data_IF_185421969488
#
_entry.id   IF_185421969488
#
_cell.length_a   1.000
_cell.length_b   1.000
_cell.length_c   1.000
_cell.angle_alpha   90.00
_cell.angle_beta   90.00
_cell.angle_gamma   90.00
#
_symmetry.space_group_name_H-M   'P 1'
#
loop_
_entity.id
_entity.type
_entity.pdbx_description
1 polymer ?
#
# COMPACT_ATOMS: atom_id res chain seq x y z
N UNK A 1 -51.82 29.67 17.35
CA UNK A 1 -51.51 28.51 17.71
C UNK A 1 -50.61 27.96 15.97
N UNK A 2 -49.42 27.33 16.17
CA UNK A 2 -48.78 26.68 15.09
C UNK A 2 -49.53 25.11 14.88
N UNK A 3 -50.24 24.80 14.41
CA UNK A 3 -50.25 23.22 14.29
C UNK A 3 -49.28 22.36 13.61
N UNK A 4 -48.76 22.26 14.18
CA UNK A 4 -47.30 21.03 14.30
C UNK A 4 -48.26 19.83 12.91
N UNK A 5 -47.88 20.04 11.93
CA UNK A 5 -48.58 18.99 11.08
C UNK A 5 -47.39 17.89 11.00
N UNK A 6 -47.90 16.79 11.82
CA UNK A 6 -47.07 15.35 11.81
C UNK A 6 -47.26 14.77 10.82
N UNK A 7 -46.44 15.01 10.24
CA UNK A 7 -46.29 13.67 8.58
C UNK A 7 -46.23 12.36 8.74
N UNK A 8 -46.95 11.65 9.05
CA UNK A 8 -47.06 10.40 8.92
C UNK A 8 -46.15 9.53 8.06
N UNK A 9 -45.34 8.93 7.62
CA UNK A 9 -45.18 8.44 6.63
C UNK A 9 -45.81 6.82 6.48
N UNK A 10 -46.52 6.29 5.79
CA UNK A 10 -46.77 5.08 5.78
C UNK A 10 -45.64 4.19 5.54
N UNK A 11 -46.11 2.73 6.11
CA UNK A 11 -44.90 1.65 6.36
C UNK A 11 -45.27 1.13 5.17
N UNK A 12 -45.80 1.29 3.98
CA UNK A 12 -46.10 0.96 2.84
C UNK A 12 -45.25 1.76 1.72
N UNK A 13 -44.83 2.30 1.99
CA UNK A 13 -43.72 3.19 1.09
C UNK A 13 -42.48 2.50 0.98
N UNK A 14 -42.35 1.82 0.18
CA UNK A 14 -41.09 0.81 -0.15
C UNK A 14 -40.11 0.81 -0.65
N UNK A 15 -40.44 1.83 -0.94
CA UNK A 15 -39.19 3.22 -2.14
C UNK A 15 -38.31 4.02 -1.04
N UNK A 16 -39.31 4.65 -0.03
CA UNK A 16 -38.64 5.29 1.13
C UNK A 16 -38.01 4.29 2.00
N UNK A 17 -38.50 3.69 2.31
CA UNK A 17 -37.65 2.37 3.14
C UNK A 17 -36.28 2.29 2.77
N UNK A 18 -36.43 1.81 1.11
CA UNK A 18 -35.36 0.82 0.56
C UNK A 18 -34.27 1.96 0.87
N UNK A 19 -34.95 3.14 0.43
CA UNK A 19 -33.54 4.34 0.28
C UNK A 19 -32.94 4.88 1.69
N UNK A 20 -33.81 5.18 2.77
CA UNK A 20 -33.34 5.20 3.70
C UNK A 20 -32.22 4.07 4.27
N UNK A 21 -32.93 2.72 4.52
CA UNK A 21 -31.91 1.34 4.61
C UNK A 21 -31.30 1.48 3.94
N UNK A 22 -30.50 1.93 2.33
CA UNK A 22 -29.28 1.91 1.69
C UNK A 22 -28.52 3.23 2.89
N UNK A 23 -29.02 4.37 2.76
CA UNK A 23 -28.32 5.67 2.68
C UNK A 23 -27.96 5.22 4.20
N UNK A 24 -28.45 4.73 5.51
CA UNK A 24 -27.57 4.26 7.10
C UNK A 24 -27.14 3.12 6.77
N UNK A 25 -26.59 2.73 5.70
CA UNK A 25 -25.47 1.82 5.58
C UNK A 25 -24.73 2.03 4.25
N UNK A 26 -24.31 2.98 3.87
CA UNK A 26 -23.54 3.69 3.25
C UNK A 26 -21.99 3.27 3.56
N UNK A 27 -21.66 3.59 4.71
CA UNK A 27 -20.68 3.63 5.30
C UNK A 27 -19.67 2.54 5.86
N UNK A 28 -18.51 1.85 5.14
CA UNK A 28 -17.72 0.91 5.85
C UNK A 28 -16.90 1.04 6.82
N UNK A 29 -15.90 1.07 7.49
CA UNK A 29 -15.23 1.39 8.13
C UNK A 29 -14.06 2.24 7.27
N UNK A 30 -13.09 2.44 7.80
CA UNK A 30 -12.02 2.84 6.93
C UNK A 30 -10.79 2.19 7.25
N UNK A 31 -10.08 1.70 6.59
CA UNK A 31 -8.43 1.29 6.58
C UNK A 31 -7.71 1.87 8.04
N UNK A 32 -7.19 1.10 8.73
CA UNK A 32 -6.78 0.98 10.31
C UNK A 32 -5.61 2.17 10.22
N UNK A 33 -4.71 2.39 8.90
CA UNK A 33 -3.86 3.06 8.63
C UNK A 33 -4.03 3.28 6.94
N UNK A 34 -3.37 5.03 6.36
CA UNK A 34 -3.65 5.32 5.11
C UNK A 34 -5.14 5.45 4.57
N UNK A 35 -6.05 5.44 5.59
CA UNK A 35 -7.31 5.83 5.28
C UNK A 35 -7.50 7.20 4.60
N UNK A 36 -6.86 8.28 4.59
CA UNK A 36 -6.41 9.42 3.70
C UNK A 36 -6.06 8.86 2.09
N UNK A 37 -6.89 9.22 0.69
CA UNK A 37 -5.98 8.50 0.03
C UNK A 37 -7.16 8.95 -1.41
N UNK A 38 -6.10 9.08 -2.31
CA UNK A 38 -6.47 9.49 -4.02
C UNK A 38 -5.95 8.01 -5.00
N UNK A 39 -6.47 8.20 -5.59
CA UNK A 39 -6.02 7.39 -7.08
C UNK A 39 -6.53 7.15 -8.39
N UNK A 40 -6.05 6.64 -9.24
CA UNK A 40 -5.87 7.10 -10.83
C UNK A 40 -5.69 5.64 -10.98
N UNK A 41 -6.56 5.36 -12.32
CA UNK A 41 -6.23 4.30 -13.65
C UNK A 41 -5.08 4.97 -14.22
N UNK A 42 -3.83 3.84 -14.72
CA UNK A 42 -3.03 4.31 -15.59
C UNK A 42 -2.38 2.90 -16.10
N UNK A 43 -1.35 2.96 -16.82
CA UNK A 43 -0.38 1.72 -17.53
C UNK A 43 0.99 1.83 -17.21
N UNK A 44 1.76 0.40 -16.90
CA UNK A 44 2.73 0.29 -16.82
C UNK A 44 2.95 -0.42 -18.37
N UNK A 45 4.39 0.16 -18.17
CA UNK A 45 4.97 -0.53 -20.15
C UNK A 45 6.45 -0.65 -19.29
N UNK A 46 6.63 -2.14 -19.85
CA UNK A 46 8.08 -2.92 -19.98
C UNK A 46 8.72 -2.02 -20.78
N UNK A 47 9.89 -1.32 -20.39
CA UNK A 47 11.21 -0.87 -21.26
C UNK A 47 12.48 -1.59 -20.88
N UNK A 48 12.94 -2.30 -20.90
CA UNK A 48 13.56 -3.36 -20.40
C UNK A 48 13.38 -4.46 -20.31
N UNK A 49 13.98 -5.52 -21.22
CA UNK A 49 14.01 -7.12 -20.73
C UNK A 49 14.58 -7.24 -19.30
N UNK A 50 13.52 -8.14 -18.85
CA UNK A 50 14.58 -8.33 -17.55
C UNK A 50 14.52 -9.71 -16.87
N UNK A 51 14.60 -10.60 -18.09
CA UNK A 51 14.53 -12.33 -18.06
C UNK A 51 15.73 -12.65 -17.17
N UNK A 52 16.48 -12.12 -17.26
CA UNK A 52 18.05 -12.29 -16.62
C UNK A 52 17.84 -12.45 -14.66
N UNK A 53 16.62 -11.42 -14.60
CA UNK A 53 16.63 -11.31 -12.90
C UNK A 53 15.07 -11.96 -12.50
N UNK A 54 13.88 -11.93 -13.53
CA UNK A 54 13.03 -12.51 -13.28
C UNK A 54 12.17 -13.33 -14.13
N UNK A 55 11.14 -14.03 -13.89
CA UNK A 55 10.65 -15.02 -14.57
C UNK A 55 9.14 -13.94 -15.17
N UNK A 56 8.72 -13.32 -14.52
CA UNK A 56 7.60 -12.09 -14.50
C UNK A 56 6.79 -11.86 -15.56
N UNK A 57 5.82 -12.60 -16.16
CA UNK A 57 5.26 -12.37 -17.45
C UNK A 57 5.31 -10.89 -18.04
N UNK A 58 5.12 -10.14 -17.09
CA UNK A 58 4.96 -8.52 -17.39
C UNK A 58 5.98 -7.80 -17.74
N UNK A 59 7.34 -8.39 -17.65
CA UNK A 59 8.79 -7.87 -17.63
C UNK A 59 9.43 -8.82 -18.72
N UNK A 60 9.19 -9.53 -18.95
CA UNK A 60 9.40 -10.56 -20.23
C UNK A 60 9.82 -10.27 -21.27
N UNK A 61 9.27 -9.00 -21.74
CA UNK A 61 8.71 -8.13 -23.00
C UNK A 61 8.97 -7.23 -23.32
N UNK A 62 10.01 -6.22 -24.10
CA UNK A 62 10.01 -5.06 -24.12
C UNK A 62 8.46 -4.78 -24.56
N UNK A 63 7.81 -3.40 -24.30
CA UNK A 63 6.93 -2.65 -24.59
C UNK A 63 5.63 -3.53 -24.11
N UNK A 64 5.62 -4.52 -23.20
CA UNK A 64 4.50 -4.71 -22.66
C UNK A 64 3.93 -3.99 -21.74
N UNK A 65 2.44 -3.84 -22.41
CA UNK A 65 1.59 -2.91 -21.25
C UNK A 65 0.71 -3.50 -20.41
N UNK A 66 0.38 -3.13 -19.27
CA UNK A 66 -0.74 -3.52 -18.06
C UNK A 66 -1.28 -2.65 -17.79
N UNK A 67 -2.98 -2.31 -17.30
CA UNK A 67 -3.20 -1.80 -16.46
C UNK A 67 -2.77 -1.86 -15.01
N UNK A 68 -3.01 -0.65 -14.44
CA UNK A 68 -3.17 -0.47 -13.50
C UNK A 68 -3.50 0.24 -12.56
N UNK A 69 -3.86 0.30 -10.93
CA UNK A 69 -4.61 1.27 -10.27
C UNK A 69 -3.73 1.75 -9.31
N UNK A 70 -3.36 3.05 -9.16
CA UNK A 70 -2.36 3.37 -8.01
C UNK A 70 -3.25 4.35 -7.11
N UNK A 71 -2.97 3.85 -5.64
CA UNK A 71 -3.58 5.17 -4.39
C UNK A 71 -2.48 5.53 -3.41
N UNK A 72 -2.57 6.73 -3.71
CA UNK A 72 -1.90 7.68 -2.68
C UNK A 72 -2.19 7.57 -1.69
N UNK A 73 -1.69 7.67 -0.25
CA UNK A 73 -2.12 8.01 0.72
C UNK A 73 -1.36 9.36 2.07
N UNK A 74 -2.00 9.28 2.75
CA UNK A 74 -1.51 9.67 3.75
C UNK A 74 -1.00 8.58 5.05
N UNK A 75 -0.93 8.23 6.04
CA UNK A 75 -0.60 7.54 7.24
C UNK A 75 -1.53 7.38 8.56
N UNK A 76 -1.04 8.44 9.55
CA UNK A 76 -1.94 8.36 10.56
C UNK A 76 -2.89 9.03 10.63
N UNK A 77 -3.62 10.31 9.57
CA UNK A 77 -5.05 10.39 10.00
C UNK A 77 -5.75 9.88 9.17
N UNK A 78 -7.02 10.48 10.15
CA UNK A 78 -8.53 9.31 9.27
C UNK A 78 -8.77 9.88 7.73
N UNK A 79 -9.72 9.46 7.17
CA UNK A 79 -10.73 9.79 5.59
C UNK A 79 -10.93 11.41 5.51
N UNK A 80 -11.14 12.09 6.64
CA UNK A 80 -11.65 13.65 6.31
C UNK A 80 -10.80 14.13 6.80
N UNK A 81 -9.05 14.03 7.13
CA UNK A 81 -7.94 14.23 7.32
C UNK A 81 -7.75 15.67 6.01
N UNK A 82 -6.98 16.23 5.79
CA UNK A 82 -6.51 17.48 5.41
C UNK A 82 -4.73 16.69 4.58
N UNK A 83 -4.90 16.40 3.34
CA UNK A 83 -3.96 15.67 2.27
C UNK A 83 -2.43 16.84 2.24
N UNK A 84 -2.36 17.83 2.85
CA UNK A 84 -1.46 18.18 2.91
C UNK A 84 -0.42 18.09 4.49
N UNK A 85 -0.96 17.25 5.18
CA UNK A 85 -0.52 16.56 6.35
C UNK A 85 1.21 16.58 6.43
N UNK A 86 2.03 16.64 7.22
CA UNK A 86 3.52 16.24 7.26
C UNK A 86 3.52 14.77 7.96
N UNK A 87 3.35 13.69 6.85
CA UNK A 87 3.51 12.36 7.05
C UNK A 87 4.26 11.68 6.23
N UNK A 88 4.50 10.39 6.28
CA UNK A 88 4.56 9.72 5.27
C UNK A 88 3.55 9.11 4.30
N UNK A 89 3.72 8.94 2.75
CA UNK A 89 2.87 9.04 1.88
C UNK A 89 2.90 7.61 1.32
N UNK A 90 1.83 6.97 1.53
CA UNK A 90 1.51 5.75 0.77
C UNK A 90 1.57 5.95 -0.36
N UNK A 91 2.37 4.96 -1.61
CA UNK A 91 2.30 4.91 -2.86
C UNK A 91 2.08 2.90 -3.26
N UNK A 92 0.50 2.61 -3.63
CA UNK A 92 0.19 1.67 -3.52
C UNK A 92 -0.40 1.22 -4.88
N UNK A 93 0.41 0.14 -5.89
CA UNK A 93 0.13 0.08 -6.83
C UNK A 93 -0.60 -1.28 -7.29
N UNK A 94 -1.67 -1.58 -8.11
CA UNK A 94 -2.49 -2.95 -8.15
C UNK A 94 -1.75 -3.20 -9.45
N UNK A 95 -0.85 -3.87 -9.98
CA UNK A 95 -0.55 -4.32 -11.71
C UNK A 95 -2.01 -5.61 -11.74
N UNK A 96 -2.67 -5.40 -13.11
CA UNK A 96 -3.41 -6.18 -13.65
C UNK A 96 -3.17 -6.82 -14.65
N UNK A 97 -1.77 -8.04 -14.13
CA UNK A 97 -1.01 -9.01 -14.91
C UNK A 97 -1.62 -10.35 -15.77
N UNK A 98 -1.36 -10.77 -16.56
CA UNK A 98 -1.57 -12.14 -17.07
C UNK A 98 -1.13 -13.23 -16.29
N UNK A 99 -0.60 -13.15 -15.18
CA UNK A 99 -0.52 -14.37 -14.43
C UNK A 99 -0.92 -14.09 -12.77
N UNK A 100 -2.42 -13.21 -13.18
CA UNK A 100 -3.12 -12.76 -11.58
C UNK A 100 -2.66 -10.92 -11.01
N UNK A 101 -2.91 -10.78 -10.19
CA UNK A 101 -2.90 -9.42 -9.55
C UNK A 101 -1.54 -9.22 -8.59
N UNK A 102 -0.79 -8.36 -9.29
CA UNK A 102 0.67 -8.11 -8.67
C UNK A 102 0.19 -6.63 -8.17
N UNK A 103 0.61 -6.73 -6.40
CA UNK A 103 0.45 -5.14 -5.68
C UNK A 103 1.77 -4.75 -4.97
N UNK A 104 2.04 -3.59 -5.72
CA UNK A 104 2.81 -2.86 -4.95
C UNK A 104 3.00 -2.02 -4.02
N UNK A 105 3.36 -2.31 -2.61
CA UNK A 105 2.90 -1.34 -1.85
C UNK A 105 3.99 -0.31 -1.17
N UNK A 106 4.48 0.59 -1.54
CA UNK A 106 5.64 0.79 -0.59
C UNK A 106 4.95 2.43 0.12
N UNK A 107 6.46 3.04 0.00
CA UNK A 107 6.57 4.60 0.80
C UNK A 107 6.93 5.50 -0.17
N UNK A 108 6.81 6.57 -0.07
CA UNK A 108 7.66 7.67 -0.37
C UNK A 108 9.04 7.85 0.24
N UNK A 109 9.19 7.09 1.30
CA UNK A 109 10.38 7.28 2.42
C UNK A 109 11.57 6.19 1.25
N UNK A 110 12.83 6.93 1.30
CA UNK A 110 13.92 5.78 0.65
C UNK A 110 14.40 4.97 1.77
N UNK A 111 14.14 4.33 3.16
CA UNK A 111 14.39 3.80 4.05
C UNK A 111 14.70 2.43 3.92
N UNK A 112 13.33 2.17 3.07
CA UNK A 112 13.32 0.67 2.24
C UNK A 112 14.15 0.34 1.45
N UNK A 113 15.19 -0.85 1.13
CA UNK A 113 15.74 -1.16 -0.13
C UNK A 113 15.20 -0.79 -1.41
N UNK A 114 15.81 0.14 -2.27
CA UNK A 114 14.90 0.17 -3.11
C UNK A 114 14.41 -0.16 -4.38
N UNK A 115 13.32 -0.38 -4.87
CA UNK A 115 12.68 -1.39 -5.47
C UNK A 115 13.43 -1.95 -7.28
N UNK A 116 14.62 -0.99 -7.18
CA UNK A 116 15.03 -1.38 -8.36
C UNK A 116 16.66 -1.50 -8.22
N UNK A 117 16.78 -2.29 -7.02
CA UNK A 117 18.18 -2.30 -7.06
C UNK A 117 18.72 -4.06 -6.94
N UNK A 118 19.36 -4.81 -7.90
CA UNK A 118 19.51 -6.02 -8.03
C UNK A 118 21.09 -6.58 -7.63
N UNK A 119 20.91 -7.09 -6.46
CA UNK A 119 21.58 -8.04 -5.46
C UNK A 119 22.36 -9.37 -6.20
N UNK A 120 23.86 -9.85 -6.33
CA UNK A 120 23.41 -11.10 -5.92
C UNK A 120 23.49 -12.09 -4.66
N UNK A 121 23.09 -13.41 -4.64
CA UNK A 121 23.19 -13.83 -3.00
C UNK A 121 24.95 -13.83 -2.89
N UNK A 122 25.46 -13.83 -3.44
CA UNK A 122 26.85 -14.25 -2.71
C UNK A 122 27.32 -12.47 -2.58
N UNK A 123 26.91 -11.18 -3.19
CA UNK A 123 26.97 -9.87 -2.64
C UNK A 123 26.34 -10.18 -1.78
N UNK A 124 25.31 -10.42 -0.96
CA UNK A 124 24.31 -10.26 -0.11
C UNK A 124 25.19 -11.01 1.21
N UNK A 125 25.88 -11.92 1.44
CA UNK A 125 26.89 -12.71 2.53
C UNK A 125 27.74 -11.64 2.64
N UNK A 126 28.31 -10.71 1.51
CA UNK A 126 29.40 -9.70 1.84
C UNK A 126 29.38 -8.35 2.10
N UNK A 127 27.73 -8.08 1.92
CA UNK A 127 27.29 -6.72 2.39
C UNK A 127 27.74 -6.44 3.99
N UNK A 128 27.85 -4.93 4.01
CA UNK A 128 27.98 -4.42 5.34
C UNK A 128 26.83 -4.72 6.12
N UNK A 129 25.90 -4.21 5.33
CA UNK A 129 24.66 -4.00 6.04
C UNK A 129 23.41 -4.92 5.92
N UNK A 130 22.56 -6.07 7.13
CA UNK A 130 22.25 -6.80 6.79
C UNK A 130 21.13 -6.11 5.53
N UNK A 131 20.68 -7.05 4.93
CA UNK A 131 19.90 -6.99 3.45
C UNK A 131 18.27 -6.72 3.88
N UNK A 132 18.05 -7.83 5.10
CA UNK A 132 16.31 -7.48 5.27
C UNK A 132 16.10 -6.16 6.43
N UNK A 133 17.42 -5.43 6.97
CA UNK A 133 16.77 -4.55 7.49
C UNK A 133 16.05 -3.31 7.05
N UNK A 134 14.88 -3.15 6.83
CA UNK A 134 14.23 -1.98 6.29
C UNK A 134 14.61 -0.68 6.82
N UNK A 135 15.30 -0.52 7.79
CA UNK A 135 15.81 0.85 8.10
C UNK A 135 16.88 1.40 7.30
N UNK A 136 17.91 0.54 6.74
CA UNK A 136 19.41 0.46 5.81
C UNK A 136 18.57 0.86 4.14
N UNK A 137 19.19 1.53 3.28
CA UNK A 137 19.29 1.97 1.86
C UNK A 137 20.49 1.18 1.57
N UNK A 138 20.34 0.43 0.66
CA UNK A 138 21.58 -0.43 -0.15
C UNK A 138 22.33 1.00 -1.10
N UNK A 139 23.83 1.53 -1.09
CA UNK A 139 24.11 2.44 -1.62
C UNK A 139 24.10 2.96 -3.35
N UNK A 140 23.52 3.25 -3.93
CA UNK A 140 23.64 3.32 -5.41
C UNK A 140 24.91 3.58 -5.95
N UNK A 141 25.35 3.82 -5.10
CA UNK A 141 27.25 3.82 -5.92
C UNK A 141 27.55 2.68 -6.20
N UNK A 142 27.06 1.33 -4.97
CA UNK A 142 27.71 0.16 -5.18
C UNK A 142 26.43 -0.60 -5.95
N UNK A 143 25.12 -0.35 -6.10
CA UNK A 143 23.91 -0.56 -6.71
C UNK A 143 23.20 0.14 -7.07
N UNK A 144 23.53 0.30 -8.87
CA UNK A 144 22.98 1.48 -9.26
C UNK A 144 21.36 0.85 -9.62
N UNK A 145 20.89 2.19 -9.88
CA UNK A 145 19.45 1.59 -9.86
C UNK A 145 19.10 1.44 -11.73
N UNK A 146 18.75 -0.06 -12.25
CA UNK A 146 17.70 -0.43 -13.58
C UNK A 146 17.37 -0.17 -13.97
N UNK A 147 16.30 0.48 -14.47
CA UNK A 147 15.45 1.27 -15.24
C UNK A 147 14.51 0.04 -16.39
N UNK A 148 13.29 -0.25 -15.48
CA UNK A 148 12.60 -1.66 -15.84
C UNK A 148 10.93 -1.36 -16.64
N UNK A 149 10.57 -0.23 -16.81
CA UNK A 149 9.90 0.43 -17.22
C UNK A 149 9.22 1.82 -16.79
N UNK A 150 8.28 2.10 -17.58
CA UNK A 150 7.57 3.75 -17.36
C UNK A 150 5.92 3.44 -16.89
N UNK A 151 5.76 4.34 -16.09
CA UNK A 151 4.24 4.66 -15.12
C UNK A 151 4.18 5.47 -15.93
N UNK A 152 2.72 5.30 -16.49
CA UNK A 152 2.06 6.53 -17.33
C UNK A 152 0.49 6.18 -16.70
N UNK A 153 0.30 7.70 -16.18
CA UNK A 153 -1.33 7.61 -14.62
C UNK A 153 -2.27 8.77 -15.72
N UNK A 154 -3.48 8.31 -16.49
CA UNK A 154 -3.58 8.74 -17.90
C UNK A 154 -5.11 8.84 -17.09
N UNK A 155 -5.67 8.21 -16.16
CA UNK A 155 -7.43 8.26 -16.27
C UNK A 155 -7.98 8.20 -14.69
N UNK A 156 -8.53 9.23 -14.24
CA UNK A 156 -8.67 9.33 -13.16
C UNK A 156 -9.94 8.51 -12.67
N UNK A 157 -10.03 7.77 -11.70
CA UNK A 157 -11.30 7.27 -11.33
C UNK A 157 -12.62 8.28 -11.42
N UNK A 158 -13.63 7.40 -11.96
CA UNK A 158 -15.01 8.24 -12.29
C UNK A 158 -15.46 8.40 -11.15
N UNK A 159 -16.26 9.85 -10.94
CA UNK A 159 -16.31 10.40 -9.58
C UNK A 159 -17.57 10.30 -9.74
N UNK A 160 -18.59 8.83 -8.83
CA UNK A 160 -19.31 9.42 -8.02
C UNK A 160 -19.37 9.76 -6.55
N UNK A 161 -19.18 11.29 -6.31
CA UNK A 161 -19.03 12.10 -5.48
C UNK A 161 -20.51 11.84 -4.59
N UNK A 162 -20.47 11.12 -3.67
CA UNK A 162 -22.15 11.13 -3.04
C UNK A 162 -21.95 12.54 -1.84
N UNK A 163 -22.02 13.41 -2.81
CA UNK A 163 -22.39 15.23 -2.23
C UNK A 163 -23.63 15.20 -2.78
N UNK A 164 -24.66 14.90 -2.09
CA UNK A 164 -25.94 15.75 -1.84
C UNK A 164 -26.01 17.23 -1.96
N UNK A 165 -25.40 17.55 -2.72
CA UNK A 165 -25.12 19.49 -3.11
C UNK A 165 -25.02 19.34 -4.55
N UNK A 166 -26.63 20.20 -4.72
CA UNK A 166 -26.71 20.58 -5.87
C UNK A 166 -27.88 20.11 -6.56
N UNK A 167 -28.75 20.11 -6.17
CA UNK A 167 -30.15 20.53 -7.19
C UNK A 167 -29.70 21.84 -8.20
N UNK A 168 -30.17 21.54 -9.22
CA UNK A 168 -29.95 22.50 -10.62
C UNK A 168 -28.99 22.15 -11.21
N UNK A 169 -29.13 21.07 -12.06
CA UNK A 169 -28.50 20.81 -13.54
C UNK A 169 -28.92 19.85 -14.22
N UNK A 170 -29.87 20.09 -14.73
CA UNK A 170 -30.25 19.00 -15.80
C UNK A 170 -29.80 19.70 -17.10
N UNK A 171 -28.71 18.35 -17.84
CA UNK A 171 -29.13 18.19 -19.43
C UNK A 171 -28.03 17.06 -19.33
N UNK A 172 -28.52 16.18 -20.14
CA UNK A 172 -27.70 15.41 -20.93
C UNK A 172 -28.41 13.88 -20.78
N UNK A 173 -28.70 12.46 -21.42
CA UNK A 173 -28.89 11.45 -21.27
C UNK A 173 -27.41 10.52 -21.62
N UNK A 174 -26.99 10.38 -20.63
CA UNK A 174 -25.62 9.69 -20.73
C UNK A 174 -25.97 8.26 -20.91
N UNK A 175 -26.05 7.86 -21.76
CA UNK A 175 -25.80 6.13 -22.06
C UNK A 175 -24.92 5.38 -20.57
N UNK A 176 -26.17 4.29 -20.39
CA UNK A 176 -25.65 3.13 -19.80
C UNK A 176 -24.57 2.07 -19.59
N UNK A 177 -23.74 3.56 -19.60
CA UNK A 177 -22.24 2.88 -19.57
C UNK A 177 -22.16 2.73 -18.03
N UNK A 178 -21.85 1.08 -17.39
CA UNK A 178 -21.41 1.04 -16.22
C UNK A 178 -20.94 1.90 -15.20
N UNK A 179 -22.15 1.80 -14.35
CA UNK A 179 -21.70 3.04 -13.26
C UNK A 179 -20.17 2.54 -12.28
N UNK A 180 -18.91 3.21 -12.99
CA UNK A 180 -18.02 3.29 -12.01
C UNK A 180 -17.50 4.06 -10.64
N UNK A 181 -17.50 3.70 -9.96
CA UNK A 181 -17.62 3.63 -8.56
C UNK A 181 -16.20 4.52 -7.61
N UNK A 182 -16.51 5.54 -7.54
CA UNK A 182 -15.08 6.07 -6.62
C UNK A 182 -14.92 4.98 -5.13
N UNK A 183 -15.81 5.09 -4.56
CA UNK A 183 -15.72 4.05 -3.48
C UNK A 183 -15.15 2.24 -3.82
N UNK A 184 -15.84 1.92 -4.73
CA UNK A 184 -15.37 0.74 -5.08
C UNK A 184 -14.16 0.68 -5.40
N UNK A 185 -13.45 2.02 -6.28
CA UNK A 185 -12.02 2.11 -6.80
C UNK A 185 -11.06 2.22 -5.73
N UNK A 186 -11.32 2.89 -4.45
CA UNK A 186 -10.36 3.63 -3.97
C UNK A 186 -10.38 3.50 -2.06
N UNK A 187 -11.54 3.17 -1.98
CA UNK A 187 -12.34 2.88 -0.22
C UNK A 187 -12.27 1.57 -0.25
N UNK A 188 -12.55 0.25 -1.80
CA UNK A 188 -12.50 -1.00 -1.31
C UNK A 188 -11.61 -1.50 -2.29
N UNK A 189 -10.42 -1.00 -2.58
CA UNK A 189 -9.08 -1.81 -3.10
C UNK A 189 -8.65 -1.79 -1.96
N UNK A 190 -8.35 -3.77 -2.08
CA UNK A 190 -7.63 -4.50 -1.06
C UNK A 190 -6.30 -4.46 -2.02
N UNK A 191 -5.31 -4.09 -1.11
CA UNK A 191 -3.77 -4.76 -1.45
C UNK A 191 -3.32 -5.69 -0.58
N UNK A 192 -2.68 -6.82 -1.61
CA UNK A 192 -2.24 -7.81 -0.80
C UNK A 192 -0.94 -7.75 -0.38
N UNK A 193 -0.39 -7.35 0.55
CA UNK A 193 1.15 -7.43 1.12
C UNK A 193 2.32 -8.41 0.93
N UNK A 194 1.85 -9.27 0.33
CA UNK A 194 2.58 -11.33 0.21
C UNK A 194 3.66 -11.06 0.05
N UNK A 195 4.59 -9.93 -0.55
CA UNK A 195 5.99 -10.68 -0.72
C UNK A 195 6.97 -9.32 0.04
N UNK A 196 6.67 -9.63 1.29
CA UNK A 196 7.44 -8.80 2.40
C UNK A 196 8.30 -10.00 2.62
N UNK A 197 9.59 -9.45 3.96
CA UNK A 197 10.82 -10.46 4.07
C UNK A 197 9.99 -11.42 5.12
N UNK A 198 10.08 -12.81 4.86
CA UNK A 198 9.38 -13.92 6.00
C UNK A 198 9.57 -13.47 7.72
N UNK A 199 8.48 -13.48 7.87
CA UNK A 199 8.33 -12.83 9.36
C UNK A 199 7.78 -11.55 9.44
N UNK A 200 7.42 -10.60 8.42
CA UNK A 200 7.38 -9.37 8.66
C UNK A 200 5.75 -9.30 7.78
N UNK A 201 5.55 -10.11 6.73
CA UNK A 201 4.24 -10.42 6.31
C UNK A 201 3.04 -10.13 6.96
N UNK A 202 2.18 -8.97 6.57
CA UNK A 202 0.82 -8.78 7.57
C UNK A 202 0.09 -9.70 7.17
N UNK A 203 -0.75 -10.20 8.13
CA UNK A 203 -1.91 -11.30 8.28
C UNK A 203 -2.87 -10.52 6.85
N UNK A 204 -3.51 -11.62 6.27
CA UNK A 204 -4.66 -10.73 5.31
C UNK A 204 -6.18 -10.31 6.33
N UNK A 205 -6.04 -10.59 7.36
CA UNK A 205 -7.38 -10.17 8.07
C UNK A 205 -7.71 -8.78 7.96
N UNK A 206 -6.91 -7.85 8.25
CA UNK A 206 -8.03 -6.34 8.09
C UNK A 206 -8.81 -6.18 6.67
N UNK A 207 -8.34 -6.83 5.59
CA UNK A 207 -9.27 -6.72 4.72
C UNK A 207 -10.53 -7.89 4.46
N UNK A 208 -10.63 -8.75 5.24
CA UNK A 208 -11.48 -9.20 5.53
C UNK A 208 -12.41 -8.93 6.31
N UNK A 209 -12.09 -8.15 7.31
CA UNK A 209 -12.45 -7.46 8.22
C UNK A 209 -13.59 -6.31 7.88
N UNK A 210 -12.49 -5.50 6.75
CA UNK A 210 -13.25 -4.13 5.93
C UNK A 210 -14.24 -4.55 5.09
N UNK A 211 -13.95 -5.73 4.11
CA UNK A 211 -14.69 -5.88 2.78
C UNK A 211 -15.40 -7.05 3.03
N UNK A 212 -15.51 -7.52 3.92
CA UNK A 212 -15.69 -9.29 3.96
C UNK A 212 -14.50 -10.08 3.27
N UNK A 213 -15.50 -11.48 3.53
CA UNK A 213 -14.52 -12.16 2.53
C UNK A 213 -14.71 -12.94 1.54
N UNK A 214 -15.21 -12.14 0.48
CA UNK A 214 -15.41 -11.92 -0.56
C UNK A 214 -15.08 -11.04 -1.41
N UNK A 215 -13.85 -10.13 -0.88
CA UNK A 215 -13.15 -8.79 -0.88
C UNK A 215 -12.72 -8.88 -2.82
N UNK A 216 -12.20 -10.04 -3.05
CA UNK A 216 -11.46 -10.61 -4.30
C UNK A 216 -12.41 -10.79 -5.61
N UNK A 217 -13.92 -10.44 -4.99
CA UNK A 217 -14.98 -10.31 -6.31
C UNK A 217 -15.35 -9.17 -7.07
N UNK A 218 -14.66 -8.28 -5.85
CA UNK A 218 -15.32 -6.47 -6.88
C UNK A 218 -14.20 -6.38 -7.48
N UNK A 219 -15.13 -5.50 -8.34
CA UNK A 219 -14.55 -5.14 -9.92
C UNK A 219 -12.90 -4.78 -9.78
N UNK A 220 -12.70 -3.85 -8.86
CA UNK A 220 -11.74 -3.63 -8.61
C UNK A 220 -10.44 -4.51 -8.10
N UNK A 221 -10.77 -5.44 -7.42
CA UNK A 221 -9.93 -6.48 -6.75
C UNK A 221 -9.75 -7.91 -7.53
N UNK A 222 -10.79 -7.78 -8.93
CA UNK A 222 -10.68 -8.74 -9.22
C UNK A 222 -9.45 -9.20 -10.12
N UNK A 223 -9.02 -10.48 -10.63
CA UNK A 223 -7.96 -10.34 -11.48
C UNK A 223 -8.74 -10.34 -12.67
N UNK A 224 -7.56 -9.76 -13.83
CA UNK A 224 -7.82 -9.81 -15.40
C UNK A 224 -8.00 -10.91 -15.83
N UNK A 225 -7.64 -12.03 -15.06
CA UNK A 225 -7.14 -13.41 -15.75
C UNK A 225 -8.65 -14.33 -14.67
N UNK A 226 -8.55 -15.35 -15.46
CA UNK A 226 -9.94 -16.53 -14.45
C UNK A 226 -9.16 -17.31 -13.21
N UNK A 227 -9.69 -17.09 -12.34
CA UNK A 227 -9.34 -17.43 -11.10
C UNK A 227 -10.09 -18.57 -11.02
N UNK A 228 -9.26 -20.43 -10.23
CA UNK A 228 -10.17 -21.26 -10.44
C UNK A 228 -9.60 -21.29 -8.79
N UNK A 229 -10.13 -21.51 -7.85
CA UNK A 229 -9.79 -21.66 -6.61
C UNK A 229 -11.09 -22.87 -5.71
N UNK A 230 -11.08 -23.86 -6.16
CA UNK A 230 -12.21 -24.53 -5.90
C UNK A 230 -12.74 -24.75 -4.49
N UNK A 231 -11.88 -24.94 -3.75
CA UNK A 231 -11.73 -25.14 -1.71
C UNK A 231 -12.77 -23.26 -1.57
N UNK A 232 -12.43 -22.81 -1.99
CA UNK A 232 -12.59 -21.23 -1.31
C UNK A 232 -14.21 -21.06 -1.98
N UNK A 233 -15.14 -21.45 -0.99
CA UNK A 233 -16.81 -21.83 -0.79
C UNK A 233 -17.49 -20.41 -0.37
N UNK A 234 -18.75 -20.06 -0.54
CA UNK A 234 -19.74 -19.23 0.43
C UNK A 234 -19.22 -18.05 0.63
N UNK A 235 -19.35 -17.85 1.65
CA UNK A 235 -18.93 -16.47 2.75
C UNK A 235 -20.23 -15.61 2.39
N UNK A 236 -19.80 -14.64 3.50
CA UNK A 236 -20.83 -13.24 3.48
C UNK A 236 -20.62 -12.14 2.77
N UNK A 237 -21.91 -12.41 2.03
CA UNK A 237 -22.14 -11.12 1.09
C UNK A 237 -21.24 -11.00 -0.17
N UNK A 238 -21.98 -10.71 -1.52
CA UNK A 238 -21.16 -10.49 -2.42
C UNK A 238 -20.51 -11.89 -3.44
N UNK A 239 -21.26 -12.85 -3.13
CA UNK A 239 -20.75 -13.92 -4.04
C UNK A 239 -21.28 -13.40 -6.04
N UNK A 240 -20.54 -12.96 -6.75
CA UNK A 240 -20.50 -12.49 -8.47
C UNK A 240 -20.67 -14.25 -8.78
N UNK A 241 -20.25 -15.05 -8.81
CA UNK A 241 -19.99 -16.29 -9.21
C UNK A 241 -21.23 -17.32 -8.34
N UNK A 242 -21.03 -18.37 -9.79
CA UNK A 242 -22.20 -19.44 -9.56
C UNK A 242 -21.71 -20.12 -8.16
N UNK A 243 -20.60 -19.77 -7.25
CA UNK A 243 -20.19 -20.66 -6.25
C UNK A 243 -19.49 -21.72 -7.05
N UNK A 244 -18.91 -22.03 -7.87
CA UNK A 244 -18.47 -22.97 -8.94
C UNK A 244 -19.67 -23.98 -8.59
N UNK A 245 -20.70 -23.70 -8.90
CA UNK A 245 -21.32 -24.75 -8.81
C UNK A 245 -21.44 -26.23 -8.35
N UNK A 246 -21.83 -26.88 -8.73
CA UNK A 246 -21.39 -28.74 -8.35
C UNK A 246 -19.82 -29.11 -8.24
N UNK A 247 -19.30 -28.36 -8.97
CA UNK A 247 -17.76 -28.90 -8.56
C UNK A 247 -17.20 -29.49 -7.64
N UNK A 248 -16.31 -29.62 -7.08
CA UNK A 248 -15.93 -30.80 -6.03
C UNK A 248 -15.84 -29.82 -5.40
N UNK A 249 -15.45 -29.02 -3.83
CA UNK A 249 -14.84 -28.39 -3.12
C UNK A 249 -13.53 -28.39 -2.68
N UNK A 250 -12.50 -29.22 -3.03
CA UNK A 250 -11.24 -30.07 -2.62
C UNK A 250 -10.21 -30.23 -4.12
N UNK A 251 -9.70 -30.31 -3.71
CA UNK A 251 -8.39 -30.34 -4.85
C UNK A 251 -8.09 -31.98 -4.94
N UNK A 252 -8.51 -33.01 -5.97
CA UNK A 252 -8.07 -34.04 -6.06
C UNK A 252 -8.68 -34.45 -6.19
N UNK A 253 -10.50 -34.09 -6.47
CA UNK A 253 -11.67 -35.53 -6.69
C UNK A 253 -11.23 -35.82 -7.49
N UNK A 254 -12.16 -37.24 -7.75
CA UNK A 254 -11.65 -38.00 -8.88
C UNK A 254 -12.86 -37.34 -10.32
N UNK A 255 -13.91 -36.61 -9.72
CA UNK A 255 -15.10 -36.00 -10.44
C UNK A 255 -14.38 -35.07 -11.43
N UNK A 256 -13.46 -34.16 -10.86
CA UNK A 256 -13.06 -33.41 -11.35
C UNK A 256 -11.28 -33.18 -10.88
N UNK A 257 -10.43 -34.20 -11.68
CA UNK A 257 -8.82 -33.95 -11.63
C UNK A 257 -8.47 -32.67 -12.14
N UNK A 258 -8.05 -32.09 -10.76
CA UNK A 258 -7.17 -30.72 -11.52
C UNK A 258 -6.02 -31.09 -11.22
N UNK A 259 -5.31 -30.39 -12.53
CA UNK A 259 -4.08 -30.27 -12.97
C UNK A 259 -3.30 -29.54 -12.41
N UNK A 260 -2.52 -29.21 -12.00
CA UNK A 260 -1.69 -27.91 -11.71
C UNK A 260 -0.18 -27.61 -12.34
N UNK A 261 -0.52 -26.90 -13.23
CA UNK A 261 1.08 -26.20 -13.71
C UNK A 261 2.14 -26.40 -12.87
N UNK A 262 2.89 -27.52 -13.34
CA UNK A 262 4.42 -27.66 -12.56
C UNK A 262 5.23 -26.91 -13.21
N UNK A 263 5.34 -27.01 -14.32
CA UNK A 263 6.27 -26.21 -15.49
C UNK A 263 5.67 -25.22 -16.28
N UNK A 264 6.77 -23.77 -16.41
CA UNK A 264 6.21 -23.14 -17.78
C UNK A 264 7.44 -22.38 -17.96
N UNK A 265 7.96 -22.48 -19.63
CA UNK A 265 9.10 -21.77 -20.16
C UNK A 265 10.17 -22.85 -19.77
N UNK A 266 10.23 -24.25 -19.47
CA UNK A 266 11.27 -24.92 -18.83
C UNK A 266 11.73 -24.85 -17.46
N UNK A 267 11.00 -24.02 -16.81
CA UNK A 267 11.45 -23.67 -15.64
C UNK A 267 10.42 -24.12 -14.50
N UNK A 268 10.72 -25.22 -13.94
CA UNK A 268 9.86 -26.06 -12.75
C UNK A 268 9.40 -24.83 -11.53
N UNK A 269 7.93 -24.63 -11.41
CA UNK A 269 7.36 -24.15 -10.25
C UNK A 269 7.94 -24.75 -9.32
N UNK A 270 9.00 -24.22 -8.06
CA UNK A 270 9.24 -25.16 -6.85
C UNK A 270 8.86 -24.02 -5.67
N UNK A 271 8.23 -24.07 -4.13
CA UNK A 271 8.35 -23.89 -3.24
C UNK A 271 9.52 -23.78 -2.55
N UNK A 272 10.27 -24.63 -2.56
CA UNK A 272 11.72 -24.55 -2.36
C UNK A 272 12.78 -23.29 -3.55
N UNK A 273 12.47 -22.30 -3.40
CA UNK A 273 13.27 -21.78 -4.25
C UNK A 273 14.82 -21.92 -3.34
N UNK A 274 15.94 -22.03 -4.51
CA UNK A 274 17.69 -22.03 -3.59
C UNK A 274 17.92 -20.70 -2.96
N UNK A 275 16.64 -20.12 -2.91
CA UNK A 275 16.73 -18.58 -1.91
C UNK A 275 16.42 -18.69 -0.56
N UNK A 276 15.95 -19.77 -0.01
CA UNK A 276 15.43 -19.95 1.59
C UNK A 276 16.73 -21.35 2.01
N UNK A 277 17.22 -20.88 2.30
CA UNK A 277 18.75 -21.77 3.22
C UNK A 277 18.51 -21.20 4.74
N UNK A 278 17.71 -22.28 5.64
CA UNK A 278 18.31 -22.32 7.31
C UNK A 278 19.55 -22.62 7.69
N UNK A 279 20.54 -21.84 8.19
CA UNK A 279 21.72 -22.25 8.66
C UNK A 279 21.69 -23.02 9.86
N UNK A 280 20.80 -22.53 10.92
CA UNK A 280 20.82 -22.48 12.47
C UNK A 280 19.52 -22.89 13.03
N UNK A 281 19.12 -22.74 14.02
CA UNK A 281 17.65 -23.28 15.26
C UNK A 281 17.01 -21.79 15.63
N UNK A 282 16.30 -22.01 15.32
CA UNK A 282 15.16 -21.02 15.77
C UNK A 282 15.64 -20.23 16.88
N UNK A 283 15.74 -19.27 16.76
CA UNK A 283 15.78 -18.62 18.63
C UNK A 283 15.44 -16.92 18.20
N UNK A 284 15.06 -16.36 19.27
CA UNK A 284 14.03 -15.14 19.38
C UNK A 284 15.55 -14.00 19.26
N UNK A 285 15.73 -13.62 18.09
CA UNK A 285 17.27 -12.55 17.65
C UNK A 285 16.49 -10.74 17.94
N UNK A 286 16.82 -10.37 19.14
CA UNK A 286 16.44 -8.61 19.43
C UNK A 286 18.09 -8.13 19.19
N UNK A 287 18.16 -6.93 17.98
CA UNK A 287 19.29 -6.66 17.84
C UNK A 287 19.45 -5.37 19.19
N UNK A 288 20.54 -5.30 19.41
CA UNK A 288 21.35 -3.93 20.01
C UNK A 288 21.60 -2.53 19.86
N UNK A 289 20.83 -1.33 20.05
CA UNK A 289 22.11 -0.25 19.12
C UNK A 289 23.26 -0.02 19.07
N UNK A 290 23.71 -0.15 17.71
CA UNK A 290 24.73 -0.07 17.54
C UNK A 290 25.23 1.52 16.76
N UNK A 291 26.45 2.01 17.08
CA UNK A 291 27.00 3.22 15.73
C UNK A 291 26.39 3.13 14.20
N UNK A 292 26.29 2.09 14.03
CA UNK A 292 26.51 1.67 12.53
C UNK A 292 24.80 2.53 12.27
N UNK A 293 24.09 2.37 13.00
CA UNK A 293 22.34 2.22 13.15
C UNK A 293 22.38 4.11 12.50
N UNK A 294 23.70 4.90 13.27
CA UNK A 294 23.29 6.40 12.38
C UNK A 294 24.34 6.86 11.95
N UNK A 295 24.74 6.34 11.26
CA UNK A 295 25.87 6.34 10.20
C UNK A 295 24.82 6.86 8.75
N UNK A 296 23.75 5.57 8.22
CA UNK A 296 23.13 6.38 7.25
C UNK A 296 22.04 7.69 7.59
N UNK A 297 21.42 7.69 8.76
CA UNK A 297 20.93 9.53 9.00
C UNK A 297 21.87 9.73 8.69
N UNK A 298 23.61 10.22 9.11
CA UNK A 298 24.58 10.93 9.08
C UNK A 298 24.60 11.13 7.70
N UNK A 299 24.80 10.38 6.83
CA UNK A 299 25.31 10.58 5.55
C UNK A 299 23.39 11.47 5.06
N UNK A 300 22.58 11.24 4.78
CA UNK A 300 20.95 11.87 5.08
C UNK A 300 21.55 13.55 5.22
N UNK A 301 21.95 13.68 6.50
CA UNK A 301 22.22 14.91 7.18
C UNK A 301 22.69 15.66 6.30
N UNK A 302 24.38 15.15 5.98
CA UNK A 302 24.75 15.17 5.27
C UNK A 302 24.18 15.84 3.56
N UNK A 303 24.22 14.99 3.13
CA UNK A 303 23.32 15.85 1.67
C UNK A 303 22.23 16.50 2.01
N UNK A 304 21.52 16.71 3.21
CA UNK A 304 20.11 17.99 2.98
C UNK A 304 21.25 18.79 3.55
N UNK A 305 22.51 19.10 3.65
CA UNK A 305 23.56 20.47 3.33
C UNK A 305 24.18 20.60 2.17
N UNK A 306 23.62 20.16 0.83
CA UNK A 306 24.07 20.27 -0.32
C UNK A 306 23.09 21.56 -0.85
N UNK A 307 22.27 22.05 -0.24
CA UNK A 307 21.01 22.66 -1.30
C UNK A 307 20.97 24.13 0.77
N UNK A 308 21.45 24.70 0.43
CA UNK A 308 21.04 25.59 1.48
C UNK A 308 19.61 26.28 1.74
N UNK A 309 19.92 26.27 3.21
CA UNK A 309 18.37 26.39 4.27
C UNK A 309 17.34 24.61 4.22
N UNK A 310 17.68 23.56 3.77
CA UNK A 310 17.07 22.76 3.89
C UNK A 310 17.22 21.74 5.42
N UNK A 311 18.46 21.90 5.71
CA UNK A 311 19.01 21.78 7.03
C UNK A 311 17.64 22.73 8.10
N UNK A 312 18.47 24.00 7.97
CA UNK A 312 17.49 25.17 8.90
C UNK A 312 16.06 24.96 8.58
N UNK A 313 15.13 24.34 7.42
CA UNK A 313 14.05 23.94 7.66
C UNK A 313 14.09 22.69 8.28
N UNK A 314 14.29 21.54 8.65
CA UNK A 314 14.34 20.33 8.90
C UNK A 314 14.45 20.80 10.58
N UNK A 315 15.61 21.46 10.87
CA UNK A 315 15.41 22.00 12.48
C UNK A 315 14.33 22.43 12.74
N UNK A 316 13.83 23.57 12.42
CA UNK A 316 12.41 24.46 12.54
C UNK A 316 11.56 23.30 12.45
N UNK A 317 11.63 22.48 11.52
CA UNK A 317 10.21 21.62 11.73
C UNK A 317 10.10 20.37 12.73
N UNK A 318 11.44 19.73 12.93
CA UNK A 318 11.51 18.75 14.62
C UNK A 318 11.40 19.60 15.76
N UNK A 319 11.55 21.21 15.71
CA UNK A 319 11.01 22.02 16.78
C UNK A 319 9.90 22.57 16.86
N UNK A 320 9.15 22.74 15.90
CA UNK A 320 7.71 23.24 16.45
C UNK A 320 7.36 21.41 16.57
N UNK A 321 7.37 20.39 16.27
CA UNK A 321 7.06 18.82 16.97
C UNK A 321 7.59 18.98 18.40
N UNK A 322 8.30 19.16 18.66
CA UNK A 322 9.52 19.28 20.11
C UNK A 322 8.39 19.71 21.50
N UNK A 323 7.87 21.34 21.01
CA UNK A 323 7.66 21.80 21.96
C UNK A 323 6.43 21.84 22.86
N UNK A 324 5.89 20.82 21.78
CA UNK A 324 4.34 19.97 22.46
C UNK A 324 4.61 18.68 23.15
N UNK A 325 6.18 18.79 23.15
CA UNK A 325 6.55 17.81 24.66
C UNK A 325 6.22 18.34 25.89
N UNK A 326 5.70 18.72 26.41
CA UNK A 326 5.35 18.65 27.82
C UNK A 326 6.82 17.63 28.99
N UNK A 327 7.14 17.10 29.10
CA UNK A 327 8.16 16.21 29.65
C UNK A 327 9.30 16.66 29.22
N UNK A 328 10.15 17.51 29.60
CA UNK A 328 11.87 17.97 29.89
C UNK A 328 12.59 16.44 29.77
N UNK A 329 12.31 15.30 30.56
CA UNK A 329 13.41 14.72 29.95
C UNK A 329 13.29 13.82 28.85
N UNK A 330 11.87 13.95 28.29
CA UNK A 330 11.79 13.25 26.99
C UNK A 330 12.74 13.88 26.00
N UNK A 331 12.14 15.43 25.50
CA UNK A 331 13.05 16.00 25.09
C UNK A 331 14.29 15.97 24.87
N UNK A 332 14.71 16.37 26.48
CA UNK A 332 16.70 15.79 26.42
C UNK A 332 16.82 14.41 25.68
N UNK A 333 16.20 13.15 25.85
CA UNK A 333 16.54 12.39 25.37
C UNK A 333 16.66 12.04 23.34
N UNK A 334 15.35 13.43 23.24
CA UNK A 334 15.28 12.90 21.66
C UNK A 334 16.76 13.92 21.61
N UNK A 335 17.64 14.96 21.90
CA UNK A 335 18.20 15.54 21.35
C UNK A 335 19.78 14.47 21.98
N UNK A 336 19.58 14.01 22.71
CA UNK A 336 20.96 13.23 22.56
C UNK A 336 20.53 12.15 21.72
N UNK A 337 19.68 11.43 21.30
CA UNK A 337 19.26 10.83 20.38
C UNK A 337 20.09 11.52 18.59
N UNK A 338 19.02 12.58 18.59
CA UNK A 338 20.01 13.32 17.28
C UNK A 338 21.38 14.22 17.67
N UNK A 339 21.96 14.24 18.62
CA UNK A 339 23.64 14.21 19.00
C UNK A 339 24.35 13.39 18.76
N UNK A 340 23.96 11.70 18.41
CA UNK A 340 24.62 10.63 18.51
C UNK A 340 24.84 10.66 16.26
N UNK A 341 23.89 11.31 15.72
CA UNK A 341 23.89 11.48 14.34
C UNK A 341 24.89 12.78 13.85
N UNK A 342 24.64 13.48 14.50
CA UNK A 342 25.47 15.01 14.77
C UNK A 342 25.76 16.08 16.00
N UNK A 343 27.27 16.17 16.21
CA UNK A 343 27.03 16.80 17.55
C UNK A 343 26.82 18.32 17.43
N UNK A 344 26.54 18.91 16.22
CA UNK A 344 26.17 19.82 15.97
C UNK A 344 24.23 20.34 16.03
N UNK A 345 23.86 19.32 15.33
CA UNK A 345 22.08 18.96 14.94
C UNK A 345 21.49 18.69 16.53
N UNK A 346 22.12 18.04 17.35
CA UNK A 346 21.69 18.32 18.52
C UNK A 346 21.63 19.78 19.95
N UNK A 347 22.49 20.19 19.72
CA UNK A 347 23.14 21.60 20.02
C UNK A 347 22.04 22.65 19.14
N UNK A 348 21.98 22.41 18.22
CA UNK A 348 21.16 23.44 17.57
C UNK A 348 19.63 23.03 17.60
N UNK A 349 18.89 21.64 17.99
CA UNK A 349 17.75 21.51 17.78
C UNK A 349 17.33 21.78 19.56
N UNK A 350 18.28 21.86 20.26
CA UNK A 350 17.91 22.29 22.11
C UNK A 350 17.87 23.76 21.50
N UNK A 351 18.73 24.27 21.26
CA UNK A 351 18.30 25.81 20.81
C UNK A 351 17.57 26.66 20.32
N UNK A 352 16.81 25.80 19.25
CA UNK A 352 15.73 26.10 18.63
C UNK A 352 14.73 26.05 19.54
N UNK A 353 14.25 24.58 20.03
CA UNK A 353 13.05 23.86 20.79
C UNK A 353 13.05 24.81 22.14
N UNK A 354 14.11 24.80 22.84
CA UNK A 354 14.15 25.95 24.21
C UNK A 354 13.54 27.94 23.93
N UNK A 355 13.61 28.08 22.62
CA UNK A 355 14.04 29.10 22.19
C UNK A 355 12.26 29.88 21.80
N UNK A 356 11.35 28.54 21.07
CA UNK A 356 10.44 28.56 21.07
C UNK A 356 9.19 28.33 22.10
N UNK A 357 9.75 27.91 23.15
CA UNK A 357 8.62 27.90 24.64
C UNK A 357 8.98 29.07 25.39
N UNK A 358 10.09 29.89 25.39
CA UNK A 358 10.27 31.17 25.99
C UNK A 358 9.38 32.14 24.98
#
# INVERSE_FOLDING_TARGET
MVTQHTFVIPNRDTQLIETLAHFARERIPEYVVHAKAAGAYGEFECTSDCTDITSASFLNTISKKINMLLRISTIGPERGSADTTRDVHGWAMKLYTDEGNLDWVFNNSTNKPDNNTVMSPEQAKSCKWNIFDMTKVWPHKDFPLRQVGRLTINRNVSRLYFTHTYITCPLTPMSLAKPRNYFADIEQVAFSLSNMVPGWAPSVDPTRYLLGVNYQQLPTNRPAVPVYCPFQRDGFMMNFSDNYGADPNYVGSTLQPTTFKTTRQGLTYSTLTEHEKWASQVSSFTGELSTQDFEQAAGLWGVLGRDPGHQDRFIGNVADNLRSVMYLKLRTMVYELFSRVDKDLGARLQKATESLLT
#
